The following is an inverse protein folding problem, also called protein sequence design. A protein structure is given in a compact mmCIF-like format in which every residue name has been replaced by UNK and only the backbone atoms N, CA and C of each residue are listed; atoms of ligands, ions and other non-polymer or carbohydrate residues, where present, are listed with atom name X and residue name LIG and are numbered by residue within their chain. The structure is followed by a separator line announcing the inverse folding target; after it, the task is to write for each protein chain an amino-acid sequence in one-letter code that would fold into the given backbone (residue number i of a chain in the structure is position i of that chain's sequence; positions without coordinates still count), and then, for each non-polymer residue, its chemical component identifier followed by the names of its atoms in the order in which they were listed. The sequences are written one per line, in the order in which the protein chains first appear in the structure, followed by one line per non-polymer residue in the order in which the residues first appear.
data_IF_044967155746
#
_entry.id   IF_044967155746
#
_cell.length_a   1.000
_cell.length_b   1.000
_cell.length_c   1.000
_cell.angle_alpha   90.00
_cell.angle_beta   90.00
_cell.angle_gamma   90.00
#
_symmetry.space_group_name_H-M   'P 1'
#
loop_
_entity.id
_entity.type
_entity.pdbx_description
1 polymer ?
#
# COMPACT_ATOMS: atom_id res chain seq x y z
N UNK A 1 -19.99 3.82 -25.78
CA UNK A 1 -20.32 4.40 -24.35
C UNK A 1 -19.03 5.50 -24.83
N UNK A 2 -19.60 6.80 -24.97
CA UNK A 2 -18.53 8.10 -25.02
C UNK A 2 -18.80 8.95 -23.75
N UNK A 3 -18.00 9.76 -23.37
CA UNK A 3 -17.71 10.86 -22.17
C UNK A 3 -17.06 12.07 -22.74
N UNK A 4 -18.01 12.80 -22.91
CA UNK A 4 -18.43 14.37 -23.06
C UNK A 4 -18.38 15.37 -21.75
N UNK A 5 -17.19 16.25 -22.13
CA UNK A 5 -16.74 17.62 -20.85
C UNK A 5 -17.85 18.40 -22.14
N UNK A 6 -19.08 19.02 -22.02
CA UNK A 6 -19.82 19.61 -22.44
C UNK A 6 -19.63 19.07 -24.28
N UNK A 7 -19.30 19.88 -25.03
CA UNK A 7 -18.85 19.59 -26.42
C UNK A 7 -18.04 18.84 -26.73
N UNK A 8 -16.87 18.86 -25.58
CA UNK A 8 -15.14 18.42 -26.19
C UNK A 8 -15.46 16.71 -25.72
N UNK A 9 -15.01 15.36 -26.66
CA UNK A 9 -15.18 14.53 -26.46
C UNK A 9 -13.80 14.08 -25.83
N UNK A 10 -14.30 13.90 -24.37
CA UNK A 10 -12.83 13.29 -23.38
C UNK A 10 -12.46 11.83 -24.04
N UNK A 11 -12.79 10.75 -23.60
CA UNK A 11 -12.60 9.23 -24.37
C UNK A 11 -13.57 8.38 -24.47
N UNK A 12 -13.58 7.56 -24.82
CA UNK A 12 -14.66 6.52 -25.60
C UNK A 12 -14.12 5.27 -25.07
N UNK A 13 -15.59 4.31 -24.90
CA UNK A 13 -15.13 2.79 -25.29
C UNK A 13 -16.36 2.46 -26.67
N UNK A 14 -15.79 1.62 -27.61
CA UNK A 14 -16.35 1.27 -28.57
C UNK A 14 -16.75 -0.25 -28.71
N UNK A 15 -17.16 -0.54 -29.98
CA UNK A 15 -17.62 -2.10 -30.22
C UNK A 15 -16.51 -3.38 -29.84
N UNK A 16 -16.73 -3.98 -29.14
CA UNK A 16 -15.75 -5.08 -28.46
C UNK A 16 -14.66 -4.39 -27.35
N UNK A 17 -14.97 -2.82 -27.02
CA UNK A 17 -14.03 -2.67 -25.66
C UNK A 17 -14.54 -3.01 -24.97
N UNK A 18 -15.45 -2.88 -24.07
CA UNK A 18 -16.12 -3.49 -22.99
C UNK A 18 -16.78 -5.19 -23.42
N UNK A 19 -16.10 -6.45 -22.89
CA UNK A 19 -16.19 -7.51 -23.38
C UNK A 19 -15.81 -8.13 -21.88
N UNK A 20 -16.68 -9.42 -22.08
CA UNK A 20 -16.84 -10.79 -21.13
C UNK A 20 -15.41 -11.48 -21.83
N UNK A 21 -14.48 -11.67 -21.24
CA UNK A 21 -13.33 -12.23 -22.01
C UNK A 21 -13.54 -14.02 -20.96
N UNK A 22 -12.98 -15.29 -21.97
CA UNK A 22 -12.80 -16.30 -21.09
C UNK A 22 -11.87 -16.96 -21.50
N UNK A 23 -10.98 -17.47 -20.74
CA UNK A 23 -9.51 -18.42 -21.19
C UNK A 23 -9.65 -19.61 -21.91
N UNK A 24 -9.53 -20.53 -22.63
CA UNK A 24 -9.54 -21.42 -23.02
C UNK A 24 -11.21 -21.78 -23.54
N UNK A 25 -11.51 -20.56 -23.85
CA UNK A 25 -13.03 -21.18 -24.58
C UNK A 25 -13.24 -21.95 -25.94
N UNK A 26 -14.09 -22.99 -25.57
CA UNK A 26 -14.61 -24.17 -26.22
C UNK A 26 -15.29 -23.90 -27.31
N UNK A 27 -15.82 -23.16 -27.06
CA UNK A 27 -17.05 -22.65 -28.46
C UNK A 27 -18.60 -22.91 -27.78
N UNK A 28 -18.49 -23.59 -26.69
CA UNK A 28 -19.98 -23.49 -25.85
C UNK A 28 -20.36 -22.06 -25.87
N UNK A 29 -21.53 -21.29 -26.23
CA UNK A 29 -22.29 -20.11 -25.79
C UNK A 29 -22.49 -19.92 -24.38
N UNK A 30 -23.01 -21.22 -23.92
CA UNK A 30 -23.70 -20.98 -22.52
C UNK A 30 -22.67 -22.56 -21.22
N UNK A 31 -21.65 -22.47 -21.63
CA UNK A 31 -20.51 -23.06 -20.41
C UNK A 31 -20.85 -22.66 -19.19
N UNK A 32 -21.28 -23.23 -18.11
CA UNK A 32 -22.24 -23.37 -17.34
C UNK A 32 -21.52 -23.42 -15.35
N UNK A 33 -20.68 -22.77 -15.66
CA UNK A 33 -20.28 -22.63 -13.76
C UNK A 33 -19.16 -22.65 -13.52
N UNK A 34 -17.79 -22.41 -14.08
CA UNK A 34 -16.61 -21.85 -13.33
C UNK A 34 -16.56 -20.16 -13.77
N UNK A 35 -16.45 -19.46 -12.17
CA UNK A 35 -16.09 -17.71 -12.51
C UNK A 35 -14.37 -18.34 -12.96
N UNK A 36 -14.01 -19.07 -12.69
CA UNK A 36 -12.62 -19.54 -12.44
C UNK A 36 -12.42 -19.57 -14.17
N UNK A 37 -11.61 -18.70 -14.21
CA UNK A 37 -10.60 -18.39 -15.59
C UNK A 37 -11.84 -17.00 -16.58
N UNK A 38 -12.40 -15.96 -15.94
CA UNK A 38 -13.58 -15.48 -16.63
C UNK A 38 -12.91 -14.44 -16.22
N UNK A 39 -12.49 -13.27 -17.37
CA UNK A 39 -12.71 -11.58 -16.74
C UNK A 39 -13.16 -10.84 -17.49
N UNK A 40 -14.17 -9.69 -16.69
CA UNK A 40 -14.22 -8.81 -17.45
C UNK A 40 -13.39 -7.64 -18.03
N UNK A 41 -13.53 -7.12 -18.85
CA UNK A 41 -12.52 -6.24 -20.07
C UNK A 41 -13.06 -4.84 -20.34
N UNK A 42 -12.57 -3.14 -19.65
CA UNK A 42 -12.61 -2.50 -20.66
C UNK A 42 -11.66 -1.84 -21.22
N UNK A 43 -11.99 -0.92 -22.22
CA UNK A 43 -10.43 -0.18 -23.08
C UNK A 43 -11.31 1.26 -23.94
N UNK A 44 -10.91 2.37 -23.11
CA UNK A 44 -11.06 3.62 -23.16
C UNK A 44 -10.19 4.08 -24.17
N UNK A 45 -10.60 4.89 -25.47
CA UNK A 45 -9.68 5.68 -25.91
C UNK A 45 -8.66 6.66 -25.61
N UNK A 46 -7.96 6.81 -26.11
CA UNK A 46 -6.91 7.83 -26.20
C UNK A 46 -6.69 8.71 -27.27
N UNK A 47 -6.52 10.09 -27.10
CA UNK A 47 -6.06 11.16 -28.23
C UNK A 47 -4.85 11.43 -28.39
N UNK A 48 -4.75 11.61 -29.40
CA UNK A 48 -2.94 11.98 -30.11
C UNK A 48 -2.33 13.04 -28.51
N UNK A 49 -1.50 12.55 -28.61
CA UNK A 49 -0.47 13.18 -27.36
C UNK A 49 -1.04 13.53 -25.79
N UNK A 50 -2.29 12.49 -25.76
CA UNK A 50 -2.81 11.96 -24.38
C UNK A 50 -1.53 11.11 -23.38
N UNK A 51 -1.47 11.49 -22.04
CA UNK A 51 -0.37 11.27 -21.28
C UNK A 51 -0.97 10.77 -20.42
N UNK A 52 -0.76 9.04 -19.60
CA UNK A 52 -1.66 8.51 -18.79
C UNK A 52 -0.32 8.74 -17.30
N UNK A 53 -1.43 8.83 -15.94
CA UNK A 53 -0.40 8.93 -14.64
C UNK A 53 -1.33 8.11 -13.94
N UNK A 54 -0.36 7.92 -12.64
CA UNK A 54 -0.90 6.99 -11.34
C UNK A 54 -0.82 6.11 -11.23
N UNK A 55 -1.58 4.96 -11.24
CA UNK A 55 -1.79 3.84 -10.43
C UNK A 55 -0.93 3.58 -9.19
N UNK A 56 -0.54 4.48 -8.87
CA UNK A 56 -0.58 4.17 -6.81
C UNK A 56 1.50 4.83 -7.06
N UNK A 57 1.84 4.66 -6.53
CA UNK A 57 3.19 4.28 -6.14
C UNK A 57 4.08 4.02 -6.93
N UNK A 58 4.68 4.44 -8.24
CA UNK A 58 5.56 3.60 -8.99
C UNK A 58 6.66 3.99 -8.73
N UNK A 59 7.83 3.51 -9.56
CA UNK A 59 9.12 3.74 -9.71
C UNK A 59 9.86 3.22 -11.62
N UNK A 60 9.07 2.91 -12.31
CA UNK A 60 9.03 3.16 -13.67
C UNK A 60 8.75 4.41 -14.33
N UNK A 61 8.95 4.55 -15.71
CA UNK A 61 8.97 5.73 -16.20
C UNK A 61 7.25 6.31 -15.53
N UNK A 62 7.51 7.90 -15.42
CA UNK A 62 6.50 8.63 -14.79
C UNK A 62 5.43 8.67 -15.73
N UNK A 63 5.51 8.31 -17.39
CA UNK A 63 4.34 8.21 -17.86
C UNK A 63 4.02 7.44 -18.34
N UNK A 64 2.77 6.75 -18.25
CA UNK A 64 2.37 4.56 -18.09
C UNK A 64 2.28 4.70 -19.75
N UNK A 65 2.12 5.35 -20.40
CA UNK A 65 1.73 5.14 -21.87
C UNK A 65 2.82 4.02 -22.02
N UNK A 66 3.02 2.81 -22.78
CA UNK A 66 3.77 1.75 -23.05
C UNK A 66 4.32 1.15 -21.79
N UNK A 67 3.16 0.95 -20.83
CA UNK A 67 3.53 -0.29 -19.70
C UNK A 67 2.27 -0.85 -19.02
N UNK A 68 2.77 -2.06 -19.05
CA UNK A 68 1.94 -3.19 -18.35
C UNK A 68 1.96 -3.17 -16.92
N UNK A 69 0.79 -2.49 -16.20
CA UNK A 69 0.64 -2.43 -14.71
C UNK A 69 -0.11 -3.02 -13.94
N UNK A 70 -0.08 -4.14 -13.17
CA UNK A 70 -0.62 -5.10 -12.35
C UNK A 70 -1.16 -4.82 -10.71
N UNK A 71 -1.98 -3.98 -10.40
CA UNK A 71 -2.43 -3.55 -9.21
C UNK A 71 -2.54 -4.41 -8.22
N UNK A 72 -1.30 -4.69 -7.37
CA UNK A 72 -1.11 -5.79 -6.15
C UNK A 72 -0.18 -5.70 -5.29
N UNK A 73 -0.16 -5.37 -4.13
CA UNK A 73 1.03 -5.06 -3.47
C UNK A 73 2.30 -6.00 -3.07
N UNK A 74 3.32 -5.78 -3.21
CA UNK A 74 4.47 -6.46 -3.60
C UNK A 74 5.19 -5.58 -2.72
N UNK A 75 6.27 -6.49 -1.81
CA UNK A 75 7.45 -5.95 -1.67
C UNK A 75 8.44 -5.91 -2.72
N UNK A 76 8.83 -5.29 -3.36
CA UNK A 76 9.82 -5.45 -4.35
C UNK A 76 11.14 -4.59 -4.94
N UNK A 77 11.39 -3.95 -3.59
CA UNK A 77 12.13 -2.58 -3.54
C UNK A 77 11.26 -1.29 -4.34
N UNK A 78 12.40 -0.38 -4.36
CA UNK A 78 12.13 0.47 -5.47
C UNK A 78 12.78 0.91 -6.45
N UNK A 79 13.35 0.02 -7.34
CA UNK A 79 14.06 -0.71 -8.20
C UNK A 79 13.45 -1.24 -9.41
N UNK A 80 11.94 -1.62 -9.52
CA UNK A 80 11.60 -2.62 -10.11
C UNK A 80 9.95 -2.09 -10.65
N UNK A 81 9.20 -3.17 -11.51
CA UNK A 81 8.16 -3.04 -11.31
C UNK A 81 6.92 -2.73 -10.63
N UNK A 82 7.03 -3.67 -9.55
CA UNK A 82 6.18 -4.11 -8.20
C UNK A 82 6.37 -2.74 -7.44
N UNK A 83 5.16 -2.39 -6.30
CA UNK A 83 5.25 -1.63 -5.41
C UNK A 83 4.52 -2.45 -4.21
N UNK A 84 4.49 -1.59 -3.13
CA UNK A 84 4.35 -1.49 -1.88
C UNK A 84 2.49 -0.94 -1.82
N UNK A 85 2.29 0.72 -2.90
CA UNK A 85 1.19 0.97 -2.76
C UNK A 85 0.24 1.09 -4.12
N UNK A 86 -0.45 -0.22 -4.13
CA UNK A 86 -1.05 -0.25 -5.85
C UNK A 86 -2.79 0.44 -5.43
N UNK A 87 -2.95 1.71 -6.25
CA UNK A 87 -4.02 2.34 -6.50
C UNK A 87 -4.82 2.05 -7.78
N UNK A 88 -5.59 1.33 -8.82
CA UNK A 88 -6.49 1.40 -9.62
C UNK A 88 -7.29 2.37 -9.74
N UNK A 89 -6.39 3.86 -10.01
CA UNK A 89 -6.60 5.15 -10.25
C UNK A 89 -5.57 5.31 -11.58
N UNK A 90 -6.04 5.64 -12.08
CA UNK A 90 -5.32 6.62 -13.25
C UNK A 90 -5.76 8.01 -13.81
N UNK A 91 -5.11 8.41 -14.05
CA UNK A 91 -5.14 10.51 -14.65
C UNK A 91 -4.75 10.80 -15.36
N UNK A 92 -5.65 11.07 -16.38
CA UNK A 92 -5.24 11.74 -17.87
C UNK A 92 -5.03 13.28 -17.90
N UNK A 93 -3.47 13.73 -18.63
CA UNK A 93 -3.53 14.76 -18.97
C UNK A 93 -4.90 16.04 -19.81
N UNK A 94 -5.56 14.62 -20.43
CA UNK A 94 -6.79 15.36 -20.41
C UNK A 94 -7.92 16.05 -19.53
N UNK A 95 -7.20 15.62 -18.24
CA UNK A 95 -8.24 16.29 -17.14
C UNK A 95 -9.41 15.20 -16.95
N UNK A 96 -9.39 14.26 -17.30
CA UNK A 96 -10.17 13.16 -16.40
C UNK A 96 -9.53 12.05 -15.74
N UNK A 97 -10.18 11.31 -14.58
CA UNK A 97 -9.09 10.11 -14.28
C UNK A 97 -10.20 9.17 -14.34
N UNK A 98 -10.02 7.79 -14.08
CA UNK A 98 -10.63 6.47 -13.97
C UNK A 98 -10.22 5.55 -12.59
N UNK A 99 -11.08 5.59 -11.84
CA UNK A 99 -10.94 4.43 -10.90
C UNK A 99 -11.86 3.25 -11.12
N UNK A 100 -10.92 2.25 -11.27
CA UNK A 100 -11.39 0.80 -11.45
C UNK A 100 -12.05 0.38 -9.62
N UNK A 101 -13.01 -0.02 -9.62
CA UNK A 101 -13.52 -0.12 -8.30
C UNK A 101 -13.49 -1.67 -7.72
N UNK A 102 -12.25 -1.82 -7.73
CA UNK A 102 -11.86 -3.91 -7.46
C UNK A 102 -10.85 -3.53 -6.96
N UNK A 103 -10.85 -4.51 -5.42
CA UNK A 103 -9.73 -4.75 -4.15
C UNK A 103 -9.24 -5.86 -4.36
N UNK A 104 -9.45 -6.60 -5.75
CA UNK A 104 -8.75 -7.50 -5.95
C UNK A 104 -7.82 -7.00 -7.47
N UNK A 105 -6.81 -8.07 -7.95
CA UNK A 105 -6.18 -7.98 -9.18
C UNK A 105 -6.62 -7.32 -9.87
N UNK A 106 -6.32 -5.90 -10.33
CA UNK A 106 -6.55 -5.28 -12.13
C UNK A 106 -5.66 -5.43 -12.40
N UNK A 107 -5.66 -5.81 -13.77
CA UNK A 107 -4.70 -5.61 -14.96
C UNK A 107 -5.10 -4.53 -15.78
N UNK A 108 -3.49 -3.97 -15.93
CA UNK A 108 -3.65 -2.58 -16.98
C UNK A 108 -2.98 -2.55 -18.00
N UNK A 109 -2.79 -2.67 -19.42
CA UNK A 109 -2.50 -2.25 -20.25
C UNK A 109 -2.48 -0.88 -21.07
N UNK A 110 -1.73 -0.08 -20.82
CA UNK A 110 -1.92 1.29 -20.96
C UNK A 110 -0.71 1.72 -22.26
N UNK A 111 -1.68 1.83 -23.71
CA UNK A 111 -1.60 1.88 -24.63
C UNK A 111 0.10 0.76 -24.73
N UNK A 112 0.25 -0.76 -24.27
CA UNK A 112 1.41 -1.55 -24.19
C UNK A 112 0.52 -2.61 -25.45
N UNK A 113 -0.80 -3.04 -25.14
CA UNK A 113 -1.28 -3.76 -26.00
C UNK A 113 -1.96 -3.26 -27.13
N UNK A 114 -2.94 -2.34 -26.54
CA UNK A 114 -3.66 -1.08 -27.77
C UNK A 114 -3.07 0.31 -27.70
N UNK A 115 -2.16 0.15 -28.63
CA UNK A 115 -1.66 1.73 -28.28
C UNK A 115 -2.46 3.00 -28.52
N UNK A 116 -3.59 2.98 -28.97
CA UNK A 116 -4.58 3.99 -28.31
C UNK A 116 -5.55 4.11 -27.79
N UNK A 117 -5.18 2.93 -26.73
CA UNK A 117 -6.13 3.05 -25.49
C UNK A 117 -5.79 2.39 -24.06
N UNK A 118 -6.16 3.20 -22.98
CA UNK A 118 -6.28 1.79 -22.08
C UNK A 118 -6.86 1.20 -21.54
N UNK A 119 -6.44 0.05 -21.18
CA UNK A 119 -7.41 -1.43 -21.40
C UNK A 119 -7.24 -1.45 -19.59
N UNK A 120 -8.30 -1.79 -18.71
CA UNK A 120 -7.98 -2.77 -17.85
C UNK A 120 -9.02 -4.24 -17.84
N UNK A 121 -8.80 -4.90 -16.72
CA UNK A 121 -9.44 -6.28 -16.58
C UNK A 121 -9.28 -6.77 -15.45
N UNK A 122 -10.17 -7.06 -14.93
CA UNK A 122 -10.52 -8.03 -13.44
C UNK A 122 -11.34 -9.43 -13.49
N UNK A 123 -10.36 -10.57 -12.81
CA UNK A 123 -11.58 -11.92 -13.16
C UNK A 123 -12.72 -11.98 -12.75
N UNK A 124 -14.04 -12.49 -12.88
CA UNK A 124 -15.39 -12.80 -12.90
C UNK A 124 -16.56 -12.22 -13.88
N UNK A 125 -17.27 -11.86 -13.42
CA UNK A 125 -18.45 -11.25 -14.98
C UNK A 125 -18.58 -9.93 -14.28
N UNK A 126 -18.26 -8.95 -13.61
CA UNK A 126 -18.62 -7.80 -13.11
C UNK A 126 -17.28 -6.98 -13.81
N UNK A 127 -17.55 -5.68 -13.71
CA UNK A 127 -16.78 -4.69 -14.19
C UNK A 127 -17.22 -3.41 -13.52
N UNK A 128 -16.92 -2.74 -12.70
CA UNK A 128 -17.20 -1.33 -11.98
C UNK A 128 -15.99 -0.55 -12.04
N UNK A 129 -16.46 0.97 -12.27
CA UNK A 129 -15.24 2.00 -12.81
C UNK A 129 -15.69 3.13 -13.08
N UNK A 130 -15.13 4.59 -12.09
CA UNK A 130 -15.79 5.70 -12.57
C UNK A 130 -14.90 6.40 -13.30
N UNK A 131 -15.82 6.71 -13.87
CA UNK A 131 -14.96 8.24 -15.05
C UNK A 131 -15.56 9.32 -14.12
N UNK A 132 -13.81 10.37 -13.40
CA UNK A 132 -13.84 11.13 -12.88
C UNK A 132 -13.40 12.19 -13.76
N UNK A 133 -14.71 13.41 -14.01
CA UNK A 133 -14.13 14.56 -14.65
C UNK A 133 -13.20 15.67 -14.59
N UNK A 134 -12.84 16.50 -14.78
CA UNK A 134 -11.92 17.64 -14.32
C UNK A 134 -12.68 18.65 -14.83
N UNK A 135 -12.54 20.17 -15.15
CA UNK A 135 -10.99 20.02 -16.49
C UNK A 135 -9.89 19.97 -16.21
N UNK A 136 -9.17 20.14 -14.86
CA UNK A 136 -7.68 20.36 -14.96
C UNK A 136 -7.64 18.90 -13.88
N UNK A 137 -6.11 18.49 -13.97
CA UNK A 137 -5.77 17.25 -13.07
C UNK A 137 -6.22 17.51 -11.64
N UNK A 138 -5.68 18.65 -11.30
CA UNK A 138 -6.26 19.31 -9.79
C UNK A 138 -7.27 18.64 -9.50
N UNK A 139 -8.53 19.21 -10.63
CA UNK A 139 -10.17 19.20 -9.59
C UNK A 139 -10.39 17.33 -10.05
N UNK A 140 -9.54 16.77 -10.82
CA UNK A 140 -9.93 14.99 -10.70
C UNK A 140 -9.56 14.89 -9.58
N UNK A 141 -8.31 15.50 -8.63
CA UNK A 141 -7.36 14.70 -7.78
C UNK A 141 -8.75 15.62 -6.81
N UNK A 142 -9.04 16.25 -6.56
CA UNK A 142 -9.96 16.44 -5.81
C UNK A 142 -11.38 15.82 -5.43
N UNK A 143 -12.09 15.59 -6.67
CA UNK A 143 -13.10 14.40 -6.40
C UNK A 143 -12.83 13.54 -6.04
N UNK A 144 -11.64 12.96 -7.13
CA UNK A 144 -11.72 11.39 -6.62
C UNK A 144 -11.24 11.69 -5.00
N UNK A 145 -10.50 12.43 -4.17
CA UNK A 145 -10.56 12.41 -2.63
C UNK A 145 -11.60 12.75 -1.88
N UNK A 146 -13.04 13.39 -3.10
CA UNK A 146 -13.84 13.45 -2.46
C UNK A 146 -14.56 12.17 -2.30
N UNK A 147 -14.65 11.06 -2.97
CA UNK A 147 -15.20 10.19 -3.35
C UNK A 147 -14.50 8.93 -2.35
N UNK A 148 -13.32 8.94 -2.07
CA UNK A 148 -12.27 8.34 -1.49
C UNK A 148 -11.34 8.25 -0.45
N UNK A 149 -11.57 9.44 -0.07
CA UNK A 149 -11.46 9.96 1.51
C UNK A 149 -9.75 11.25 1.19
N UNK A 150 -10.07 12.27 2.09
CA UNK A 150 -9.46 13.40 2.40
C UNK A 150 -8.09 12.99 2.72
N UNK A 151 -6.87 13.29 2.54
CA UNK A 151 -5.35 13.27 3.30
C UNK A 151 -6.19 14.01 4.21
N UNK A 152 -5.69 14.05 5.61
CA UNK A 152 -5.63 14.23 6.99
C UNK A 152 -4.40 15.68 7.04
N UNK A 153 -4.83 16.78 7.57
CA UNK A 153 -3.43 17.91 7.60
C UNK A 153 -2.60 17.23 9.42
N UNK A 154 -1.92 16.45 9.03
CA UNK A 154 -0.61 16.14 10.32
C UNK A 154 -0.30 17.05 10.59
N UNK A 155 -0.30 17.22 12.20
CA UNK A 155 0.80 18.27 13.17
C UNK A 155 1.86 18.99 12.65
N UNK A 156 2.11 20.13 12.54
CA UNK A 156 2.88 20.63 11.82
C UNK A 156 4.66 20.30 12.37
N UNK A 157 5.03 19.55 13.61
CA UNK A 157 6.08 19.31 13.72
C UNK A 157 6.60 17.74 13.08
N UNK A 158 5.46 16.97 12.04
CA UNK A 158 5.90 16.11 11.23
C UNK A 158 6.96 16.62 9.95
N UNK A 159 6.71 18.08 9.65
CA UNK A 159 7.38 18.33 8.64
C UNK A 159 8.99 18.63 8.81
N UNK A 160 9.11 18.22 10.08
CA UNK A 160 10.66 18.74 10.45
C UNK A 160 11.32 17.80 10.23
N UNK A 161 12.93 17.75 10.44
CA UNK A 161 13.61 16.67 9.98
C UNK A 161 13.39 15.21 10.87
N UNK A 162 13.68 13.91 10.59
CA UNK A 162 13.60 12.76 11.31
C UNK A 162 15.06 12.04 11.30
N UNK A 163 15.24 11.63 11.65
CA UNK A 163 16.69 10.99 11.84
C UNK A 163 16.14 9.69 13.20
N UNK A 164 16.76 8.06 12.42
CA UNK A 164 16.06 6.77 12.65
C UNK A 164 17.42 6.43 13.41
N UNK A 165 17.08 4.91 13.90
CA UNK A 165 18.30 4.53 14.49
C UNK A 165 19.07 3.89 13.35
N UNK A 166 18.76 3.63 11.94
CA UNK A 166 19.28 2.89 11.18
C UNK A 166 18.56 1.48 11.59
N UNK A 167 18.19 0.96 10.36
CA UNK A 167 18.40 -1.01 10.48
C UNK A 167 18.95 -1.61 11.38
N UNK A 168 20.23 -1.93 10.76
CA UNK A 168 20.58 -3.63 11.43
C UNK A 168 21.96 -2.91 12.32
N UNK A 169 21.93 -1.51 12.59
CA UNK A 169 23.30 -0.89 13.35
C UNK A 169 23.12 -1.90 14.56
N UNK A 170 23.85 -1.81 15.78
CA UNK A 170 24.08 -1.45 17.43
C UNK A 170 23.11 -0.18 17.47
N UNK A 171 22.16 -0.13 18.16
CA UNK A 171 22.05 1.07 18.83
C UNK A 171 21.38 0.41 20.19
N UNK A 172 22.27 1.49 20.97
CA UNK A 172 21.10 1.42 22.70
C UNK A 172 20.83 3.18 23.28
N UNK A 173 20.66 3.11 24.20
CA UNK A 173 20.56 4.70 24.50
C UNK A 173 21.70 6.10 24.33
N UNK A 174 22.72 5.24 24.65
CA UNK A 174 24.20 6.04 24.83
C UNK A 174 24.19 6.21 23.06
N UNK A 175 24.30 5.53 22.06
CA UNK A 175 24.12 5.60 20.65
C UNK A 175 22.63 6.60 20.18
N UNK A 176 21.66 6.68 20.58
CA UNK A 176 20.90 7.57 19.83
C UNK A 176 21.25 9.08 21.05
N UNK A 177 21.68 9.05 22.08
CA UNK A 177 21.89 10.01 22.44
C UNK A 177 23.03 10.95 22.19
N UNK A 178 23.76 10.70 21.33
CA UNK A 178 25.02 10.46 21.01
C UNK A 178 24.71 11.47 19.19
N UNK A 179 24.02 10.79 18.83
CA UNK A 179 23.59 11.27 17.82
C UNK A 179 22.68 12.32 17.76
N UNK A 180 21.43 12.53 18.62
CA UNK A 180 21.21 13.69 19.15
C UNK A 180 21.84 14.79 19.14
N UNK A 181 22.69 14.31 20.75
CA UNK A 181 23.24 15.60 21.24
C UNK A 181 24.50 15.93 19.83
N UNK A 182 24.95 15.46 19.25
CA UNK A 182 26.00 15.60 17.93
C UNK A 182 24.86 16.35 17.30
N UNK A 183 23.45 16.27 16.59
CA UNK A 183 22.52 16.90 16.01
C UNK A 183 22.51 18.44 16.57
N UNK A 184 22.26 18.63 18.05
CA UNK A 184 21.76 19.81 18.61
C UNK A 184 23.23 20.49 19.02
N UNK A 185 24.14 20.02 19.13
CA UNK A 185 25.49 20.90 19.71
C UNK A 185 26.13 21.37 17.76
N UNK A 186 25.64 20.56 16.94
CA UNK A 186 25.98 21.16 15.56
C UNK A 186 24.86 22.67 15.14
N UNK A 187 24.44 22.67 15.80
CA UNK A 187 22.92 23.59 15.81
C UNK A 187 21.89 22.79 14.35
N UNK A 188 22.02 21.44 13.97
CA UNK A 188 21.21 21.17 13.22
C UNK A 188 19.87 20.63 13.55
N UNK A 189 18.40 21.60 13.34
CA UNK A 189 17.34 21.00 14.13
C UNK A 189 16.56 19.87 13.87
N UNK A 190 16.48 19.20 14.66
CA UNK A 190 16.01 17.90 14.76
C UNK A 190 14.35 17.78 15.63
N UNK A 191 13.61 17.21 15.07
CA UNK A 191 12.15 16.99 15.43
C UNK A 191 11.72 16.06 15.95
N UNK A 192 12.20 14.52 14.94
CA UNK A 192 11.56 13.35 15.39
C UNK A 192 13.08 12.32 15.23
N UNK A 193 13.02 11.49 16.38
CA UNK A 193 13.38 10.41 16.44
C UNK A 193 12.96 9.10 16.08
N UNK A 194 13.22 8.46 15.32
CA UNK A 194 12.72 6.75 14.92
C UNK A 194 13.53 5.81 15.19
N UNK A 195 13.38 5.11 16.50
CA UNK A 195 13.59 3.73 16.35
C UNK A 195 13.23 2.57 15.75
N UNK A 196 13.90 1.65 14.76
CA UNK A 196 13.72 0.58 13.90
C UNK A 196 13.40 -0.46 14.37
N UNK A 197 13.18 -1.57 13.76
CA UNK A 197 13.05 -3.23 14.46
C UNK A 197 13.91 -3.36 15.68
N UNK A 198 15.32 -3.18 15.91
CA UNK A 198 15.53 -3.59 16.74
C UNK A 198 15.12 -3.18 18.42
N UNK A 199 14.60 -2.14 18.52
CA UNK A 199 13.69 -1.66 19.91
C UNK A 199 13.26 -3.05 20.75
N UNK A 200 12.45 -4.20 19.59
CA UNK A 200 12.11 -5.52 19.95
C UNK A 200 13.27 -6.25 19.63
N UNK A 201 13.65 -7.26 20.53
CA UNK A 201 14.46 -8.61 20.58
C UNK A 201 14.53 -9.23 19.21
N UNK A 202 15.56 -9.32 18.43
CA UNK A 202 15.84 -9.93 17.25
C UNK A 202 15.09 -11.61 17.35
N UNK A 203 14.29 -11.67 16.44
CA UNK A 203 13.42 -13.20 16.07
C UNK A 203 11.85 -12.57 16.97
N UNK A 204 11.47 -11.50 17.44
CA UNK A 204 10.44 -11.48 18.08
C UNK A 204 9.29 -10.40 17.88
N UNK A 205 9.73 -9.82 16.42
CA UNK A 205 9.28 -8.79 15.92
C UNK A 205 7.57 -8.83 15.14
N UNK A 206 6.40 -8.50 15.43
CA UNK A 206 6.62 -7.44 16.63
C UNK A 206 5.43 -7.60 17.86
N UNK A 207 6.17 -8.10 18.90
CA UNK A 207 5.67 -8.22 20.26
C UNK A 207 5.40 -6.83 21.28
N UNK A 208 5.61 -5.86 20.33
CA UNK A 208 6.00 -4.59 21.40
C UNK A 208 6.38 -4.16 22.71
N UNK A 209 7.23 -5.25 22.96
CA UNK A 209 8.24 -5.53 24.04
C UNK A 209 9.51 -4.86 23.66
N UNK A 210 10.18 -3.97 24.55
CA UNK A 210 11.37 -3.16 24.65
C UNK A 210 11.92 -4.07 24.80
N UNK A 211 13.27 -4.27 24.25
CA UNK A 211 14.42 -5.02 24.76
C UNK A 211 15.37 -5.02 25.56
N UNK A 212 15.49 -5.41 27.04
CA UNK A 212 15.29 -4.86 27.85
C UNK A 212 17.30 -4.97 27.98
N UNK A 213 17.65 -5.95 27.50
CA UNK A 213 19.09 -6.04 26.97
C UNK A 213 19.71 -4.36 26.39
N UNK A 214 18.89 -3.86 25.97
CA UNK A 214 19.66 -2.74 25.26
C UNK A 214 19.01 -1.60 25.72
N UNK A 215 17.78 -2.13 25.96
CA UNK A 215 16.84 -0.26 26.45
C UNK A 215 16.33 -0.65 27.96
N UNK A 216 17.17 -1.02 29.17
CA UNK A 216 16.78 -1.31 30.45
C UNK A 216 15.46 -0.29 30.95
N UNK A 217 15.26 1.18 30.71
CA UNK A 217 14.47 1.97 31.05
C UNK A 217 13.98 2.58 29.98
N UNK A 218 13.28 1.92 29.26
CA UNK A 218 12.53 3.04 27.64
C UNK A 218 11.80 4.00 28.48
N UNK A 219 11.32 4.01 29.45
CA UNK A 219 10.48 5.02 29.65
C UNK A 219 10.96 6.02 30.35
N UNK A 220 12.14 5.82 30.83
CA UNK A 220 12.82 7.48 31.31
C UNK A 220 13.59 7.85 29.98
N UNK A 221 14.51 6.87 29.17
CA UNK A 221 14.86 7.07 27.88
C UNK A 221 13.95 7.87 26.75
N UNK A 222 12.77 7.67 27.03
CA UNK A 222 11.81 8.41 26.66
C UNK A 222 11.70 10.37 26.42
N UNK A 223 11.43 9.82 28.46
CA UNK A 223 11.27 11.09 28.62
C UNK A 223 12.60 11.85 28.58
N UNK A 224 13.83 11.80 28.51
CA UNK A 224 14.93 12.19 28.27
C UNK A 224 15.04 13.12 27.20
N UNK A 225 14.75 12.16 25.83
CA UNK A 225 14.36 12.39 24.29
C UNK A 225 13.59 13.71 24.18
N UNK A 226 12.08 13.43 25.00
CA UNK A 226 10.57 14.56 25.16
C UNK A 226 11.56 15.73 25.59
N UNK A 227 12.52 15.71 26.26
CA UNK A 227 12.84 16.94 27.43
C UNK A 227 13.85 17.95 26.12
N UNK A 228 14.34 17.11 25.13
CA UNK A 228 15.02 17.83 24.37
C UNK A 228 14.29 18.46 23.15
N UNK A 229 12.89 18.34 23.37
CA UNK A 229 11.76 18.92 22.32
C UNK A 229 11.98 17.72 21.07
N UNK A 230 12.46 16.09 20.99
CA UNK A 230 11.95 15.69 19.83
C UNK A 230 10.15 15.09 20.40
N UNK A 231 9.90 14.58 19.30
CA UNK A 231 8.80 13.60 19.14
C UNK A 231 9.36 12.45 19.05
N UNK A 232 8.24 10.87 19.00
CA UNK A 232 9.55 9.89 19.10
C UNK A 232 8.51 8.99 18.07
N UNK A 233 8.96 8.32 17.19
CA UNK A 233 8.47 6.82 16.55
C UNK A 233 8.93 5.71 16.81
N UNK A 234 8.37 4.55 16.47
CA UNK A 234 8.66 3.39 16.45
C UNK A 234 8.28 2.49 15.62
N UNK A 235 9.24 1.60 15.38
CA UNK A 235 8.58 0.88 14.06
C UNK A 235 7.79 -0.41 14.31
N UNK A 236 6.85 -1.02 13.55
CA UNK A 236 5.47 -1.71 13.70
C UNK A 236 5.55 -2.10 12.57
N UNK A 237 4.85 -3.67 12.75
CA UNK A 237 4.43 -4.27 11.34
C UNK A 237 3.18 -5.14 11.71
N UNK A 238 2.25 -5.81 11.10
CA UNK A 238 0.84 -6.44 11.53
C UNK A 238 1.40 -7.92 11.53
N UNK A 239 3.28 -8.27 11.28
CA UNK A 239 3.30 -9.56 11.32
C UNK A 239 4.38 -9.65 12.85
N UNK A 240 3.93 -11.11 13.12
CA UNK A 240 4.44 -11.97 14.55
C UNK A 240 4.83 -12.59 14.53
N UNK A 241 6.22 -12.68 14.78
CA UNK A 241 7.27 -13.84 14.56
C UNK A 241 7.20 -14.97 15.37
N UNK A 242 7.71 -16.30 15.94
CA UNK A 242 6.96 -17.31 16.49
C UNK A 242 7.43 -17.26 17.83
N UNK A 243 8.99 -17.09 18.18
CA UNK A 243 9.37 -16.48 19.13
C UNK A 243 8.72 -15.62 20.34
N UNK A 244 7.95 -14.65 19.57
CA UNK A 244 7.87 -13.56 19.73
C UNK A 244 6.63 -13.84 20.84
N UNK A 245 6.63 -13.23 22.10
CA UNK A 245 5.37 -13.35 23.57
C UNK A 245 4.32 -13.60 23.26
N UNK A 246 3.61 -12.33 22.09
CA UNK A 246 2.28 -12.74 21.61
C UNK A 246 1.68 -13.19 20.57
N UNK A 247 2.81 -14.47 20.37
CA UNK A 247 2.41 -15.49 19.41
C UNK A 247 1.75 -16.57 19.66
N UNK A 248 1.91 -17.13 21.28
CA UNK A 248 1.47 -17.90 21.55
C UNK A 248 -0.34 -17.36 22.59
N UNK A 249 -0.47 -15.78 22.45
CA UNK A 249 -1.70 -14.79 22.77
C UNK A 249 -2.57 -15.19 21.40
N UNK A 250 -1.50 -14.91 20.33
CA UNK A 250 -2.66 -15.05 19.03
C UNK A 250 -3.00 -16.01 18.69
N UNK A 251 -2.62 -17.34 19.27
CA UNK A 251 -2.93 -18.75 18.78
C UNK A 251 -4.18 -18.80 19.50
N UNK A 252 -3.91 -18.94 21.03
CA UNK A 252 -4.70 -19.14 21.92
C UNK A 252 -6.17 -17.97 21.61
N UNK A 253 -6.02 -16.94 21.67
CA UNK A 253 -7.06 -16.14 21.10
C UNK A 253 -7.92 -16.17 19.38
N UNK A 254 -7.06 -16.99 18.54
CA UNK A 254 -7.37 -17.35 17.52
C UNK A 254 -7.36 -15.40 16.65
N UNK A 255 -6.38 -15.15 16.70
CA UNK A 255 -6.19 -13.32 15.91
C UNK A 255 -5.74 -13.77 14.94
N UNK A 256 -4.71 -14.75 14.22
CA UNK A 256 -4.21 -14.86 13.08
C UNK A 256 -4.90 -15.26 12.11
N UNK A 257 -4.40 -15.06 11.11
CA UNK A 257 -4.88 -15.50 9.65
C UNK A 257 -4.91 -17.05 9.69
N UNK A 258 -5.76 -17.80 8.85
CA UNK A 258 -6.00 -19.36 9.03
C UNK A 258 -6.08 -20.03 7.54
N UNK A 259 -5.35 -21.16 7.50
CA UNK A 259 -5.56 -21.85 6.00
C UNK A 259 -6.77 -22.44 6.53
N UNK A 260 -7.04 -22.94 4.99
CA UNK A 260 -8.94 -23.71 5.42
C UNK A 260 -8.80 -25.26 6.31
N UNK A 261 -7.75 -25.47 6.57
CA UNK A 261 -7.58 -26.99 7.30
C UNK A 261 -8.20 -26.07 8.70
N UNK A 262 -7.68 -24.84 8.94
CA UNK A 262 -7.82 -24.14 10.63
C UNK A 262 -6.40 -23.74 10.95
N UNK A 263 -5.63 -24.49 10.34
CA UNK A 263 -4.23 -24.02 11.00
C UNK A 263 -3.82 -22.78 11.08
N UNK A 264 -2.81 -21.67 11.45
CA UNK A 264 -2.43 -20.57 11.66
C UNK A 264 -1.74 -21.05 10.27
N UNK A 265 -1.57 -19.83 9.43
CA UNK A 265 -0.75 -19.57 8.28
C UNK A 265 0.38 -19.09 8.61
N UNK A 266 1.39 -19.59 7.93
CA UNK A 266 3.31 -19.46 8.74
C UNK A 266 3.99 -19.69 7.72
N UNK A 267 5.14 -18.83 7.79
CA UNK A 267 6.28 -19.27 6.87
C UNK A 267 7.37 -18.39 7.34
N UNK A 268 8.49 -18.17 7.16
CA UNK A 268 9.84 -17.52 7.00
C UNK A 268 10.60 -16.84 6.77
N UNK A 269 10.03 -15.75 5.55
CA UNK A 269 10.49 -14.86 4.91
C UNK A 269 10.89 -13.58 5.59
N UNK A 270 10.36 -12.93 6.50
CA UNK A 270 10.60 -12.03 7.47
C UNK A 270 10.97 -12.22 8.63
N UNK A 271 10.26 -13.29 9.44
CA UNK A 271 10.38 -13.66 10.91
C UNK A 271 9.95 -15.03 10.80
N UNK A 272 10.97 -15.56 11.67
CA UNK A 272 10.88 -17.54 11.78
C UNK A 272 9.38 -17.58 12.25
N UNK A 273 8.81 -18.48 11.45
CA UNK A 273 7.20 -19.03 11.73
C UNK A 273 6.22 -17.80 11.74
N UNK A 274 6.61 -16.65 11.71
CA UNK A 274 5.55 -15.48 11.59
C UNK A 274 4.09 -15.82 10.77
N UNK A 275 3.33 -15.57 11.64
CA UNK A 275 2.29 -15.03 11.51
C UNK A 275 1.79 -13.41 11.13
N UNK A 276 0.47 -13.86 10.35
CA UNK A 276 -0.26 -12.53 10.13
C UNK A 276 -1.40 -12.21 10.62
N UNK A 277 -1.34 -10.72 11.63
CA UNK A 277 -2.95 -10.86 12.23
C UNK A 277 -3.81 -10.37 11.62
N UNK A 278 -5.06 -11.26 11.81
CA UNK A 278 -6.31 -11.24 10.88
C UNK A 278 -7.45 -9.90 11.71
N UNK A 279 -7.02 -9.00 10.60
CA UNK A 279 -7.76 -7.39 11.03
C UNK A 279 -9.21 -7.19 10.87
N UNK A 280 -9.91 -8.91 10.29
CA UNK A 280 -10.66 -8.79 9.78
C UNK A 280 -11.75 -9.46 11.09
N UNK A 281 -11.54 -9.95 12.30
CA UNK A 281 -11.41 -10.37 13.33
C UNK A 281 -11.08 -9.12 14.37
N UNK A 282 -12.71 -8.31 15.04
CA UNK A 282 -12.72 -7.60 15.82
C UNK A 282 -12.15 -7.72 16.56
N UNK A 283 -11.62 -8.89 17.61
CA UNK A 283 -11.22 -9.45 18.87
C UNK A 283 -9.41 -9.17 18.54
N UNK A 284 -9.16 -9.56 17.44
CA UNK A 284 -7.78 -9.50 16.87
C UNK A 284 -7.16 -7.89 16.79
N UNK A 285 -8.18 -6.61 16.53
CA UNK A 285 -7.89 -5.82 15.99
C UNK A 285 -7.62 -4.69 17.27
N UNK A 286 -9.32 -5.22 18.30
CA UNK A 286 -9.21 -4.96 19.65
C UNK A 286 -7.35 -5.28 20.74
N UNK A 287 -7.10 -6.70 20.51
CA UNK A 287 -6.11 -7.19 21.10
C UNK A 287 -4.57 -6.06 20.64
N UNK A 288 -4.65 -6.26 18.94
CA UNK A 288 -3.30 -5.33 18.66
C UNK A 288 -3.46 -4.17 18.57
N UNK A 289 -4.19 -3.31 18.88
CA UNK A 289 -4.34 -1.80 19.39
C UNK A 289 -4.07 -1.78 20.90
N UNK A 290 -4.90 -2.96 21.58
CA UNK A 290 -4.33 -2.54 23.24
C UNK A 290 -3.14 -2.62 23.50
N UNK A 291 -1.65 -3.38 22.36
CA UNK A 291 -0.47 -2.78 22.42
C UNK A 291 -0.44 -1.49 21.85
N UNK A 292 -0.57 -0.90 21.37
CA UNK A 292 -0.09 0.41 20.49
C UNK A 292 -0.07 1.84 21.50
#
# INVERSE_FOLDING_TARGET
MTYYRGKEKITDSGWHDLAYVKTDWKGLAYDDGKEQDTFMRERLSLSVGELIYGLGERFTPFVKNGQSVDIWNEDGGTSTEQSYKNIPFYISNKGYGVFVNHPERVSYEISSEMVKKVQFSVPGEGLDYFLINGPSMKEVLMRYTDLTGKPGLPPAWTFGLWLSTSFTTQYDEETVNQFVDGMLSRGIPLKVFHFDCFWMKEFHWSDFTWDSRVFPDPSGMLRRLKEKGLKICVWINSYIGQEASMFQEGVEGGYFLKRPNGDVWQWDMWQPGMAIVDFTNPKACEWFTSKL
#
